data_IF_226278320683
#
_entry.id   IF_226278320683
#
_cell.length_a   1.000
_cell.length_b   1.000
_cell.length_c   1.000
_cell.angle_alpha   90.00
_cell.angle_beta   90.00
_cell.angle_gamma   90.00
#
_symmetry.space_group_name_H-M   'P 1'
#
loop_
_entity.id
_entity.type
_entity.pdbx_description
1 polymer ?
#
# COMPACT_ATOMS: atom_id res chain seq x y z
N UNK A 1 -38.41 -32.87 -4.20
CA UNK A 1 -37.44 -32.35 -3.45
C UNK A 1 -36.91 -31.02 -4.07
N UNK A 2 -36.84 -30.01 -4.13
CA UNK A 2 -36.62 -29.00 -5.02
C UNK A 2 -35.07 -28.52 -4.87
N UNK A 3 -35.24 -27.77 -6.52
CA UNK A 3 -33.95 -27.50 -6.73
C UNK A 3 -32.81 -26.90 -5.94
N UNK A 4 -31.56 -27.11 -5.76
CA UNK A 4 -30.62 -26.60 -4.35
C UNK A 4 -30.10 -25.84 -5.70
N UNK A 5 -30.02 -24.70 -5.57
CA UNK A 5 -28.87 -23.40 -6.39
C UNK A 5 -28.74 -23.24 -7.58
N UNK A 6 -30.08 -22.39 -8.21
CA UNK A 6 -29.91 -21.41 -8.92
C UNK A 6 -28.87 -20.54 -8.69
N UNK A 7 -27.04 -20.38 -8.18
CA UNK A 7 -26.53 -19.20 -8.32
C UNK A 7 -26.57 -18.80 -9.66
N UNK A 8 -26.92 -17.46 -9.57
CA UNK A 8 -27.22 -16.40 -10.32
C UNK A 8 -25.82 -16.56 -11.32
N UNK A 9 -25.73 -16.83 -12.73
CA UNK A 9 -24.64 -17.05 -13.63
C UNK A 9 -24.42 -15.61 -13.96
N UNK A 10 -23.44 -15.02 -12.77
CA UNK A 10 -22.51 -13.81 -13.34
C UNK A 10 -21.92 -14.37 -14.64
N UNK A 11 -21.71 -12.86 -15.50
CA UNK A 11 -20.74 -13.05 -16.53
C UNK A 11 -20.11 -13.89 -16.26
N UNK A 12 -19.30 -14.20 -17.08
CA UNK A 12 -18.32 -15.22 -17.27
C UNK A 12 -16.30 -14.72 -16.92
N UNK A 13 -16.57 -14.62 -16.06
CA UNK A 13 -15.28 -13.44 -15.39
C UNK A 13 -14.32 -14.32 -14.71
N UNK A 14 -13.19 -14.48 -15.90
CA UNK A 14 -11.98 -15.28 -15.39
C UNK A 14 -11.86 -15.62 -13.94
N UNK A 15 -11.90 -15.98 -13.20
CA UNK A 15 -11.48 -17.27 -11.93
C UNK A 15 -10.28 -16.58 -11.65
N UNK A 16 -9.48 -15.81 -12.00
CA UNK A 16 -8.28 -15.31 -12.11
C UNK A 16 -8.01 -13.73 -12.11
N UNK A 17 -9.29 -12.79 -12.58
CA UNK A 17 -10.26 -11.62 -12.58
C UNK A 17 -10.75 -11.40 -11.05
N UNK A 18 -11.23 -12.32 -10.40
CA UNK A 18 -12.24 -12.52 -9.60
C UNK A 18 -11.23 -12.49 -8.11
N UNK A 19 -10.22 -13.64 -8.58
CA UNK A 19 -9.16 -13.28 -7.35
C UNK A 19 -8.46 -12.45 -6.98
N UNK A 20 -7.98 -11.53 -8.17
CA UNK A 20 -7.10 -10.50 -7.68
C UNK A 20 -8.01 -8.79 -7.51
N UNK A 21 -9.17 -8.84 -7.45
CA UNK A 21 -10.31 -8.15 -7.41
C UNK A 21 -10.68 -8.18 -5.90
N UNK A 22 -10.45 -9.22 -5.39
CA UNK A 22 -11.04 -9.16 -4.13
C UNK A 22 -9.76 -9.22 -3.27
N UNK A 23 -8.64 -9.76 -3.79
CA UNK A 23 -7.16 -8.87 -2.84
C UNK A 23 -6.93 -7.63 -3.34
N UNK A 24 -7.20 -7.09 -4.28
CA UNK A 24 -6.84 -5.65 -4.21
C UNK A 24 -7.76 -4.93 -3.42
N UNK A 25 -9.53 -5.43 -3.31
CA UNK A 25 -10.17 -5.18 -2.12
C UNK A 25 -9.86 -5.22 -0.67
N UNK A 26 -9.33 -6.52 -0.83
CA UNK A 26 -8.57 -6.65 0.93
C UNK A 26 -7.53 -5.67 1.04
N UNK A 27 -6.51 -5.16 0.18
CA UNK A 27 -5.31 -4.54 0.50
C UNK A 27 -5.87 -2.88 0.19
N UNK A 28 -6.50 -2.87 -0.23
CA UNK A 28 -7.56 -1.14 -0.32
C UNK A 28 -8.51 -0.95 1.03
N UNK A 29 -8.72 -1.91 1.22
CA UNK A 29 -9.55 -1.91 2.61
C UNK A 29 -8.47 -1.61 3.87
N UNK A 30 -7.55 -2.03 4.16
CA UNK A 30 -6.33 -2.11 4.66
C UNK A 30 -5.30 -0.42 4.13
N UNK A 31 -5.32 -0.46 3.31
CA UNK A 31 -4.39 0.90 2.79
C UNK A 31 -5.69 2.19 3.59
N UNK A 32 -6.79 1.91 2.85
CA UNK A 32 -8.11 2.84 3.72
C UNK A 32 -8.05 3.20 4.89
N UNK A 33 -7.73 1.98 5.88
CA UNK A 33 -7.65 2.08 7.29
C UNK A 33 -6.22 2.58 7.79
N UNK A 34 -5.16 2.32 7.11
CA UNK A 34 -3.84 2.73 7.65
C UNK A 34 -3.70 4.81 7.24
N UNK A 35 -4.76 4.95 6.30
CA UNK A 35 -4.49 6.60 5.58
C UNK A 35 -5.37 6.87 6.35
N UNK A 36 -6.44 6.20 7.22
CA UNK A 36 -7.43 7.15 8.51
C UNK A 36 -6.51 7.02 9.30
N UNK A 37 -5.85 6.13 9.84
CA UNK A 37 -5.03 6.14 11.18
C UNK A 37 -3.78 7.26 10.86
N UNK A 38 -3.16 7.23 10.26
CA UNK A 38 -2.10 8.34 9.93
C UNK A 38 -2.83 10.23 9.62
N UNK A 39 -4.01 9.59 9.17
CA UNK A 39 -4.44 11.40 8.57
C UNK A 39 -5.64 11.76 10.15
N UNK A 40 -5.93 10.74 11.06
CA UNK A 40 -6.79 11.60 11.88
C UNK A 40 -6.42 10.72 13.45
N UNK A 41 -5.14 10.17 13.49
CA UNK A 41 -4.79 9.82 14.81
C UNK A 41 -3.51 10.38 15.09
N UNK A 42 -3.09 10.32 16.31
CA UNK A 42 -1.22 11.05 16.95
C UNK A 42 -0.41 9.35 16.66
N UNK A 43 -1.19 8.30 16.24
CA UNK A 43 -0.53 6.91 16.18
C UNK A 43 1.02 7.16 15.58
N UNK A 44 1.15 7.57 14.27
CA UNK A 44 2.35 8.35 14.00
C UNK A 44 3.27 8.34 15.10
N UNK A 45 3.30 9.69 15.39
CA UNK A 45 4.02 10.12 16.29
C UNK A 45 4.45 9.51 17.71
N UNK A 46 3.04 8.54 18.51
CA UNK A 46 3.39 7.70 19.17
C UNK A 46 4.40 6.46 19.00
N UNK A 47 4.26 5.77 17.39
CA UNK A 47 4.37 4.63 16.87
C UNK A 47 6.57 5.59 16.85
N UNK A 48 6.71 6.51 16.44
CA UNK A 48 7.90 6.95 16.60
C UNK A 48 8.77 7.32 18.02
N UNK A 49 8.14 7.39 19.06
CA UNK A 49 8.27 7.60 20.50
C UNK A 49 9.08 5.97 20.51
N UNK A 50 8.03 4.90 20.83
CA UNK A 50 8.11 3.45 20.65
C UNK A 50 9.51 3.51 20.24
N UNK A 51 9.62 3.05 18.65
CA UNK A 51 10.70 3.61 17.84
C UNK A 51 12.06 3.85 18.63
N UNK A 52 11.71 4.79 19.09
CA UNK A 52 13.45 5.51 19.77
C UNK A 52 13.08 4.76 20.85
N UNK A 53 12.30 4.58 21.61
CA UNK A 53 12.72 3.67 22.97
C UNK A 53 13.21 2.15 22.88
N UNK A 54 12.62 1.66 21.81
CA UNK A 54 13.18 0.72 21.11
C UNK A 54 14.70 0.76 20.64
N UNK A 55 14.85 1.39 19.81
CA UNK A 55 16.53 1.68 19.44
C UNK A 55 17.47 2.32 20.49
N UNK A 56 16.77 2.65 21.15
CA UNK A 56 17.74 3.18 22.21
C UNK A 56 18.30 1.95 23.34
N UNK A 57 17.33 0.89 23.70
CA UNK A 57 17.71 -0.50 23.76
C UNK A 57 18.50 -1.11 23.52
N UNK A 58 18.22 -1.52 22.10
CA UNK A 58 18.69 -2.13 21.11
C UNK A 58 19.91 -1.49 20.88
N UNK A 59 20.26 -0.48 20.84
CA UNK A 59 21.77 0.52 20.69
C UNK A 59 22.44 0.05 21.73
N UNK A 60 22.05 0.09 23.36
CA UNK A 60 22.68 -0.16 24.28
C UNK A 60 23.15 -1.55 24.47
N UNK A 61 22.02 -2.65 24.05
CA UNK A 61 22.47 -3.80 24.16
C UNK A 61 23.66 -4.55 22.79
N UNK A 62 23.70 -4.24 21.77
CA UNK A 62 24.91 -4.19 20.37
C UNK A 62 26.12 -3.42 20.79
N UNK A 63 26.24 -3.02 21.79
CA UNK A 63 27.59 -1.95 22.17
C UNK A 63 28.89 -1.67 21.73
N UNK A 64 29.56 -1.43 21.18
CA UNK A 64 30.16 -1.21 20.26
C UNK A 64 30.55 -1.73 19.09
N UNK A 65 29.97 -2.37 18.82
CA UNK A 65 29.62 -3.55 17.13
C UNK A 65 29.09 -2.52 16.34
N UNK A 66 29.43 -1.45 16.05
CA UNK A 66 28.96 -0.56 14.97
C UNK A 66 29.55 -1.05 13.73
N UNK A 67 28.39 -1.94 13.13
CA UNK A 67 28.54 -2.20 11.74
C UNK A 67 28.17 -0.57 10.93
N UNK A 68 29.01 -0.02 9.98
CA UNK A 68 28.45 1.57 9.50
C UNK A 68 27.32 1.34 8.32
N UNK A 69 26.94 0.22 7.93
CA UNK A 69 25.76 -0.70 7.29
C UNK A 69 24.47 -0.17 8.38
N UNK A 70 24.51 -1.01 9.68
CA UNK A 70 23.09 -1.15 9.88
C UNK A 70 23.27 0.65 10.91
N UNK A 71 24.30 0.86 11.40
CA UNK A 71 23.77 2.36 11.40
C UNK A 71 23.34 2.97 10.43
N UNK A 72 23.86 3.59 9.38
CA UNK A 72 23.78 4.40 8.54
C UNK A 72 21.50 3.40 7.27
N UNK A 73 21.55 2.48 7.99
CA UNK A 73 20.27 2.14 7.94
C UNK A 73 19.07 2.45 9.14
N UNK A 74 19.64 2.40 10.09
CA UNK A 74 18.78 2.80 11.61
C UNK A 74 18.40 4.11 11.50
N UNK A 75 19.57 5.15 10.91
CA UNK A 75 19.41 6.74 10.90
C UNK A 75 18.65 6.68 9.85
N UNK A 76 18.49 6.42 8.83
CA UNK A 76 17.64 6.59 7.52
C UNK A 76 16.19 6.20 8.04
N UNK A 77 15.92 5.03 9.17
CA UNK A 77 14.96 4.62 9.11
C UNK A 77 14.31 5.30 10.11
N UNK A 78 15.40 6.09 11.25
CA UNK A 78 14.73 7.29 12.35
C UNK A 78 14.15 8.16 11.34
N UNK A 79 15.09 8.58 10.29
CA UNK A 79 14.52 9.97 9.47
C UNK A 79 13.19 9.93 8.58
N UNK A 80 13.33 8.58 8.26
CA UNK A 80 11.98 8.42 7.60
C UNK A 80 10.55 8.66 8.52
N UNK A 81 10.84 7.68 9.62
CA UNK A 81 9.94 7.50 10.59
C UNK A 81 9.08 8.86 11.30
N UNK A 82 10.49 9.62 11.47
CA UNK A 82 10.05 11.09 11.73
C UNK A 82 9.61 11.93 10.57
N UNK A 83 9.43 11.81 9.23
CA UNK A 83 8.83 12.83 8.13
C UNK A 83 7.69 12.10 7.87
N UNK A 84 7.64 10.84 8.36
CA UNK A 84 6.45 10.09 8.06
C UNK A 84 5.37 10.60 9.22
N UNK A 85 5.45 11.17 10.17
CA UNK A 85 5.13 11.58 11.84
C UNK A 85 4.90 13.13 11.47
N UNK A 86 5.53 13.68 10.86
CA UNK A 86 5.51 15.21 10.44
C UNK A 86 4.56 15.27 9.16
N UNK A 87 4.38 14.57 8.13
CA UNK A 87 3.68 14.52 7.07
C UNK A 87 2.51 13.78 7.51
N UNK A 88 2.31 13.04 8.18
CA UNK A 88 1.08 12.05 8.09
C UNK A 88 -0.39 12.56 7.99
N UNK A 89 -0.88 13.71 8.37
CA UNK A 89 -1.63 14.19 7.79
C UNK A 89 -2.15 14.14 6.35
N UNK A 90 -0.73 14.56 5.72
CA UNK A 90 -0.94 14.89 3.65
C UNK A 90 -1.08 13.19 3.99
N UNK A 91 0.26 12.42 4.32
CA UNK A 91 0.24 10.81 3.84
C UNK A 91 -1.21 10.28 4.27
N UNK A 92 -1.84 10.60 4.75
CA UNK A 92 -3.07 9.96 5.28
C UNK A 92 -4.16 9.98 4.13
N UNK A 93 -4.43 11.66 4.21
CA UNK A 93 -5.23 11.89 3.02
C UNK A 93 -5.18 11.62 1.60
N UNK A 94 -3.98 11.83 1.03
CA UNK A 94 -3.48 10.92 0.11
C UNK A 94 -3.45 9.67 -0.01
N UNK A 95 -3.07 8.39 0.95
CA UNK A 95 -3.49 7.20 1.02
C UNK A 95 -5.25 7.07 1.22
N UNK A 96 -5.87 7.92 1.62
CA UNK A 96 -7.56 8.17 1.24
C UNK A 96 -7.49 8.03 -0.05
N UNK A 97 -7.58 8.57 -0.29
CA UNK A 97 -7.58 9.36 -1.70
C UNK A 97 -7.70 8.49 -2.79
N UNK A 98 -6.40 7.89 -2.82
CA UNK A 98 -5.49 6.94 -3.77
C UNK A 98 -6.23 5.22 -3.44
N UNK A 99 -6.68 5.08 -1.79
CA UNK A 99 -7.07 3.71 -1.91
C UNK A 99 -8.64 3.76 -2.01
N UNK A 100 -9.13 5.11 -2.16
CA UNK A 100 -10.68 4.98 -2.95
C UNK A 100 -10.81 4.75 -4.37
N UNK A 101 -9.58 6.04 -4.92
CA UNK A 101 -9.77 6.02 -6.71
C UNK A 101 -9.50 3.98 -6.96
N UNK A 102 -8.16 3.70 -6.00
CA UNK A 102 -8.05 2.48 -6.69
C UNK A 102 -8.88 1.53 -6.60
N UNK A 103 -9.84 1.56 -5.31
CA UNK A 103 -11.40 0.85 -5.02
C UNK A 103 -11.79 0.59 -5.86
N UNK A 104 -12.49 1.94 -6.40
CA UNK A 104 -13.31 2.39 -7.11
C UNK A 104 -12.57 1.79 -8.88
N UNK A 105 -11.74 1.86 -8.90
CA UNK A 105 -11.28 0.98 -10.29
C UNK A 105 -11.34 -0.23 -10.18
N UNK A 106 -11.10 -0.77 -8.85
CA UNK A 106 -11.38 -2.67 -9.16
C UNK A 106 -12.33 -2.44 -9.36
N UNK A 107 -13.24 -2.07 -8.46
CA UNK A 107 -14.82 -2.07 -8.74
C UNK A 107 -15.45 -1.74 -10.08
N UNK A 108 -14.33 -1.39 -11.26
CA UNK A 108 -14.78 -1.05 -12.70
C UNK A 108 -14.55 -2.16 -13.26
N UNK A 109 -13.24 -2.85 -12.67
CA UNK A 109 -12.65 -3.96 -13.18
C UNK A 109 -13.41 -5.24 -13.19
N UNK A 110 -14.01 -5.16 -11.29
CA UNK A 110 -15.10 -6.50 -11.15
C UNK A 110 -16.32 -6.09 -11.92
N UNK A 111 -16.62 -5.20 -12.75
CA UNK A 111 -17.77 -5.09 -13.78
C UNK A 111 -17.09 -5.31 -15.17
N UNK A 112 -15.75 -5.68 -15.34
CA UNK A 112 -15.40 -6.19 -16.68
C UNK A 112 -15.26 -4.85 -17.09
N UNK A 113 -15.38 -3.50 -17.04
CA UNK A 113 -15.18 -2.22 -17.70
C UNK A 113 -13.17 -2.03 -17.45
N UNK A 114 -12.83 -1.69 -18.74
CA UNK A 114 -11.43 -1.54 -19.37
C UNK A 114 -11.15 -0.24 -18.75
N UNK A 115 -11.98 1.09 -18.19
CA UNK A 115 -11.64 2.29 -17.39
C UNK A 115 -10.85 2.11 -15.93
N UNK A 116 -11.38 0.85 -15.50
CA UNK A 116 -11.35 0.40 -14.29
C UNK A 116 -9.67 0.37 -13.96
N UNK A 117 -8.95 -0.36 -14.72
CA UNK A 117 -7.21 -0.83 -15.10
C UNK A 117 -7.04 0.61 -15.21
N UNK A 118 -7.11 1.95 -16.03
CA UNK A 118 -6.95 2.93 -15.91
C UNK A 118 -6.35 3.56 -14.89
N UNK A 119 -7.66 4.21 -13.80
CA UNK A 119 -7.80 4.24 -12.79
C UNK A 119 -6.79 4.31 -11.57
N UNK A 120 -7.19 2.15 -11.46
CA UNK A 120 -5.93 1.47 -10.53
C UNK A 120 -4.84 1.94 -10.39
N UNK A 121 -4.25 2.05 -12.49
CA UNK A 121 -3.01 2.32 -12.74
C UNK A 121 -2.52 3.85 -12.69
N UNK A 122 -3.13 4.84 -12.36
CA UNK A 122 -2.87 6.48 -11.91
C UNK A 122 -3.26 5.91 -10.19
N UNK A 123 -3.95 5.60 -9.53
CA UNK A 123 -4.15 5.43 -8.21
C UNK A 123 -2.60 4.86 -7.47
N UNK A 124 -2.39 3.30 -8.43
CA UNK A 124 -1.34 3.08 -8.02
C UNK A 124 0.22 4.02 -8.37
N UNK A 125 0.76 4.56 -9.39
CA UNK A 125 1.59 5.41 -9.69
C UNK A 125 1.78 6.69 -8.52
N UNK A 126 0.58 7.51 -7.81
CA UNK A 126 0.26 8.20 -7.16
C UNK A 126 0.50 8.07 -5.61
N UNK A 127 0.09 6.48 -5.19
CA UNK A 127 0.41 5.87 -4.08
C UNK A 127 1.51 5.63 -3.67
N UNK A 128 2.57 5.54 -4.58
CA UNK A 128 4.23 5.16 -4.77
C UNK A 128 4.98 6.56 -4.62
N UNK A 129 4.42 7.58 -5.74
CA UNK A 129 5.20 8.80 -5.81
C UNK A 129 4.91 9.46 -4.63
N UNK A 130 3.79 9.72 -4.08
CA UNK A 130 3.15 10.91 -2.69
C UNK A 130 4.41 10.47 -1.63
N UNK A 131 4.46 8.78 -1.33
CA UNK A 131 5.06 8.80 -0.34
C UNK A 131 6.96 9.35 -0.47
N UNK A 132 7.11 8.89 -2.12
CA UNK A 132 8.36 8.95 -2.36
C UNK A 132 9.10 10.27 -2.15
N UNK A 133 7.74 11.79 -2.63
CA UNK A 133 8.04 12.88 -2.37
C UNK A 133 7.92 13.65 -0.59
N UNK A 134 7.32 13.27 0.19
CA UNK A 134 7.55 13.44 1.49
C UNK A 134 8.06 13.01 2.02
N UNK A 135 8.69 11.95 1.74
CA UNK A 135 9.69 11.16 2.80
C UNK A 135 10.92 10.91 2.48
N UNK A 136 11.33 11.15 1.10
CA UNK A 136 12.51 11.28 0.13
C UNK A 136 13.09 10.16 -0.08
N UNK A 137 14.41 10.41 -0.74
CA UNK A 137 15.25 8.78 -1.14
C UNK A 137 16.00 8.24 -0.47
N UNK A 138 15.75 7.82 1.11
CA UNK A 138 17.04 7.30 1.75
C UNK A 138 16.43 6.25 1.40
N UNK A 139 17.38 5.35 2.08
CA UNK A 139 17.51 3.30 1.91
C UNK A 139 16.34 2.97 2.31
N UNK A 140 15.67 3.44 3.57
CA UNK A 140 14.33 3.33 4.22
C UNK A 140 13.21 2.79 3.43
N UNK A 141 13.51 4.59 2.73
CA UNK A 141 11.90 4.58 2.03
C UNK A 141 12.11 3.47 0.55
N UNK A 142 13.19 3.77 -0.03
CA UNK A 142 13.16 2.86 -1.45
C UNK A 142 13.65 1.62 -1.39
N UNK A 143 13.34 1.01 0.19
CA UNK A 143 13.71 -0.39 0.37
C UNK A 143 11.67 -0.72 0.75
N UNK A 144 11.14 0.12 1.19
CA UNK A 144 10.06 0.16 1.66
C UNK A 144 8.90 0.27 0.71
N UNK A 145 9.28 1.11 -0.01
CA UNK A 145 8.81 1.46 -1.56
C UNK A 145 8.67 0.30 -2.56
N UNK A 146 9.99 -0.41 -2.82
CA UNK A 146 10.60 -1.20 -3.54
C UNK A 146 9.80 -2.54 -3.23
N UNK A 147 9.84 -2.81 -1.78
CA UNK A 147 8.85 -4.54 -1.82
C UNK A 147 7.40 -4.03 -2.24
N UNK A 148 6.62 -2.88 -1.49
CA UNK A 148 5.51 -2.61 -1.76
C UNK A 148 4.75 -2.16 -3.60
N UNK A 149 6.02 -1.57 -4.28
CA UNK A 149 6.28 -1.31 -5.61
C UNK A 149 5.51 -2.76 -6.25
N UNK A 150 7.10 -3.28 -5.78
CA UNK A 150 6.95 -4.95 -6.41
C UNK A 150 6.10 -5.33 -6.29
N UNK A 151 4.89 -6.03 -5.24
CA UNK A 151 3.50 -6.29 -5.09
C UNK A 151 2.69 -5.48 -6.18
N UNK A 152 2.42 -4.05 -6.27
CA UNK A 152 1.82 -3.40 -6.81
C UNK A 152 2.15 -3.40 -8.21
N UNK A 153 3.18 -3.96 -8.60
CA UNK A 153 3.54 -4.11 -10.28
C UNK A 153 3.36 -5.50 -10.85
N UNK A 154 3.40 -6.22 -9.92
CA UNK A 154 2.80 -8.05 -10.40
C UNK A 154 1.36 -7.78 -10.49
N UNK A 155 0.36 -7.31 -9.37
CA UNK A 155 -0.68 -6.85 -9.48
C UNK A 155 -0.97 -6.04 -10.89
N UNK A 156 -0.74 -4.76 -11.37
CA UNK A 156 -0.67 -4.27 -12.97
C UNK A 156 -0.57 -4.91 -13.54
N UNK A 157 0.56 -6.30 -13.83
CA UNK A 157 0.46 -6.87 -14.39
C UNK A 157 -0.39 -8.10 -14.91
N UNK A 158 -0.63 -8.53 -13.87
CA UNK A 158 -1.98 -9.49 -13.89
C UNK A 158 -3.48 -8.73 -14.47
N UNK A 159 -3.50 -7.46 -13.90
CA UNK A 159 -4.61 -7.17 -14.50
C UNK A 159 -4.64 -7.03 -15.81
N UNK A 160 -3.35 -6.76 -16.68
CA UNK A 160 -2.99 -6.17 -17.87
C UNK A 160 -3.17 -7.39 -18.84
N UNK A 161 -2.55 -8.60 -18.23
CA UNK A 161 -3.22 -9.98 -18.98
C UNK A 161 -4.41 -10.09 -19.34
N UNK A 162 -5.34 -10.14 -17.97
CA UNK A 162 -6.73 -10.43 -17.94
C UNK A 162 -7.45 -8.53 -19.00
N UNK A 163 -6.85 -7.94 -19.56
CA UNK A 163 -7.35 -7.06 -19.87
C UNK A 163 -8.52 -7.56 -21.48
N UNK A 164 -7.62 -8.15 -21.90
CA UNK A 164 -8.54 -8.79 -22.83
C UNK A 164 -9.89 -9.15 -22.61
N UNK A 165 -10.31 -9.53 -21.10
CA UNK A 165 -11.82 -10.06 -21.21
C UNK A 165 -12.46 -8.76 -20.70
N UNK A 166 -12.10 -7.83 -20.66
CA UNK A 166 -12.50 -6.67 -20.20
C UNK A 166 -13.09 -5.41 -21.53
N UNK A 167 -14.59 -5.10 -21.15
CA UNK A 167 -15.29 -4.13 -22.54
C UNK A 167 -14.71 -3.07 -22.23
#
# INVERSE_FOLDING_TARGET
MSDIHTGAAAPARPTLLTVICILSFLAGAWGLVSGVRNAFTDAPQAAVAEMQGEMEKAMAEMGDQQVPMVEEMMESAMSMAEKAAEHAKPLGYGEIAFSLLSLFGVWNMWNLKRSGFWIYLVASIGGVVMPLVYLGGGIATILGLGFGGLITAVFIVLYAVNLKHMH
#
